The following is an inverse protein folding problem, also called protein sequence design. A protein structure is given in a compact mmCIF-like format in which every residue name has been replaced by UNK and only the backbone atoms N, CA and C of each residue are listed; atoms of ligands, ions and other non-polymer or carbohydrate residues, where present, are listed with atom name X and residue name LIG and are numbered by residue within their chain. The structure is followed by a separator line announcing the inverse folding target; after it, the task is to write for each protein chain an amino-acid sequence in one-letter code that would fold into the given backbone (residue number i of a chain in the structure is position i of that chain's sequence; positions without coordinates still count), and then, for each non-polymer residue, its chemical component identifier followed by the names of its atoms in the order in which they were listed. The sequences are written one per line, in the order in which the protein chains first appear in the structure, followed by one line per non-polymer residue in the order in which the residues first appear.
data_IF_748425338323
#
_entry.id   IF_748425338323
#
_cell.length_a   1.000
_cell.length_b   1.000
_cell.length_c   1.000
_cell.angle_alpha   90.00
_cell.angle_beta   90.00
_cell.angle_gamma   90.00
#
_symmetry.space_group_name_H-M   'P 1'
#
loop_
_entity.id
_entity.type
_entity.pdbx_description
1 polymer ?
#
# COMPACT_ATOMS: atom_id res chain seq x y z
N UNK A 1 22.54 5.29 -21.21
CA UNK A 1 21.44 5.07 -20.53
C UNK A 1 20.35 5.47 -21.28
N UNK A 2 19.39 4.70 -22.38
CA UNK A 2 18.56 5.37 -22.86
C UNK A 2 16.74 5.10 -21.66
N UNK A 3 16.16 6.59 -21.19
CA UNK A 3 14.64 6.45 -20.71
C UNK A 3 13.75 6.61 -21.34
N UNK A 4 14.25 6.77 -22.74
CA UNK A 4 12.58 6.62 -23.71
C UNK A 4 12.30 5.39 -23.51
N UNK A 5 10.80 5.27 -23.43
CA UNK A 5 10.05 4.00 -23.91
C UNK A 5 9.87 3.55 -25.94
N UNK A 6 10.39 2.40 -25.81
CA UNK A 6 10.22 1.80 -27.13
C UNK A 6 8.81 2.15 -27.87
N UNK A 7 8.55 2.48 -29.37
CA UNK A 7 7.02 2.65 -29.72
C UNK A 7 6.49 1.39 -29.45
N UNK A 8 7.16 0.14 -28.63
CA UNK A 8 5.93 -1.07 -28.23
C UNK A 8 5.46 -0.72 -27.11
N UNK A 9 6.61 0.11 -26.00
CA UNK A 9 5.90 0.67 -24.78
C UNK A 9 5.05 1.40 -24.81
N UNK A 10 5.20 2.52 -25.87
CA UNK A 10 4.62 3.15 -25.85
C UNK A 10 3.30 2.95 -26.40
N UNK A 11 2.43 1.94 -27.55
CA UNK A 11 1.72 1.73 -27.43
C UNK A 11 0.72 1.09 -26.65
N UNK A 12 1.81 0.24 -25.63
CA UNK A 12 1.07 -0.37 -24.76
C UNK A 12 0.93 0.41 -23.69
N UNK A 13 1.05 1.44 -23.52
CA UNK A 13 1.10 3.02 -22.78
C UNK A 13 -0.30 3.41 -22.82
N UNK A 14 -0.31 3.80 -24.39
CA UNK A 14 -1.63 4.26 -24.83
C UNK A 14 -3.08 3.00 -24.63
N UNK A 15 -2.73 1.77 -24.98
CA UNK A 15 -4.01 0.62 -24.74
C UNK A 15 -4.11 0.36 -23.12
N UNK A 16 -3.34 0.59 -22.52
CA UNK A 16 -3.82 0.54 -20.66
C UNK A 16 -4.29 2.02 -20.76
N UNK A 17 -3.87 3.22 -21.14
CA UNK A 17 -5.11 4.44 -20.77
C UNK A 17 -5.63 4.39 -21.03
N UNK A 18 -6.47 4.01 -22.61
CA UNK A 18 -7.47 3.68 -23.31
C UNK A 18 -8.47 3.11 -22.75
N UNK A 19 -8.01 1.90 -22.20
CA UNK A 19 -8.72 0.77 -21.49
C UNK A 19 -9.27 1.23 -19.71
N UNK A 20 -8.01 1.90 -19.45
CA UNK A 20 -8.87 2.55 -18.04
C UNK A 20 -9.89 3.55 -17.99
N UNK A 21 -9.62 4.44 -19.07
CA UNK A 21 -10.26 5.59 -19.74
C UNK A 21 -11.91 5.42 -19.74
N UNK A 22 -11.76 3.97 -20.30
CA UNK A 22 -13.38 3.31 -20.44
C UNK A 22 -13.71 2.48 -19.99
N UNK A 23 -13.30 1.71 -19.02
CA UNK A 23 -13.55 1.08 -17.60
C UNK A 23 -13.44 1.64 -16.42
N UNK A 24 -12.60 2.43 -16.17
CA UNK A 24 -12.54 3.22 -14.61
C UNK A 24 -13.96 3.38 -14.41
N UNK A 25 -14.58 2.92 -13.52
CA UNK A 25 -15.86 3.74 -12.81
C UNK A 25 -16.48 4.97 -12.75
N UNK A 26 -16.96 6.12 -13.19
CA UNK A 26 -16.99 7.66 -12.65
C UNK A 26 -16.91 8.06 -11.50
N UNK A 27 -17.60 7.31 -10.66
CA UNK A 27 -18.12 6.92 -9.52
C UNK A 27 -16.99 6.88 -8.56
N UNK A 28 -16.00 5.67 -8.68
CA UNK A 28 -15.10 5.56 -7.99
C UNK A 28 -13.98 6.67 -8.44
N UNK A 29 -13.40 7.19 -9.96
CA UNK A 29 -12.84 7.95 -10.26
C UNK A 29 -12.81 9.19 -9.37
N UNK A 30 -14.35 9.71 -9.36
CA UNK A 30 -14.65 10.84 -8.25
C UNK A 30 -14.52 10.72 -7.19
N UNK A 31 -14.86 9.78 -6.12
CA UNK A 31 -14.26 9.20 -5.14
C UNK A 31 -12.59 9.36 -5.02
N UNK A 32 -12.16 9.12 -5.58
CA UNK A 32 -10.44 8.97 -5.52
C UNK A 32 -10.07 10.43 -6.00
N UNK A 33 -10.56 11.36 -7.08
CA UNK A 33 -9.81 12.65 -6.90
C UNK A 33 -10.56 13.23 -6.19
N UNK A 34 -11.27 13.21 -5.87
CA UNK A 34 -12.27 13.84 -4.67
C UNK A 34 -12.16 13.69 -3.59
N UNK A 35 -10.77 12.50 -2.97
CA UNK A 35 -10.48 12.69 -1.82
C UNK A 35 -11.49 12.10 -0.70
N UNK A 36 -12.42 11.09 -1.47
CA UNK A 36 -13.61 10.82 -0.78
C UNK A 36 -13.21 9.57 -0.17
N UNK A 37 -13.99 8.62 1.12
CA UNK A 37 -13.71 7.62 1.85
C UNK A 37 -14.61 6.29 0.63
N UNK A 38 -13.20 5.02 0.72
CA UNK A 38 -13.86 4.02 -0.49
C UNK A 38 -14.30 3.29 0.38
N UNK A 39 -15.85 2.39 -0.02
CA UNK A 39 -16.28 1.47 0.41
C UNK A 39 -16.06 0.04 0.30
N UNK A 40 -16.11 -0.98 1.28
CA UNK A 40 -15.61 -2.35 0.67
C UNK A 40 -16.44 -2.42 -0.69
N UNK A 41 -17.43 -2.22 -0.71
CA UNK A 41 -17.92 -2.41 -2.47
C UNK A 41 -17.36 -1.82 -3.21
N UNK A 42 -16.87 -0.34 -3.68
CA UNK A 42 -16.13 0.16 -4.52
C UNK A 42 -14.90 -0.60 -4.73
N UNK A 43 -14.09 -0.83 -3.62
CA UNK A 43 -13.35 -1.65 -3.93
C UNK A 43 -13.12 -2.77 -4.63
N UNK A 44 -13.83 -3.99 -3.86
CA UNK A 44 -14.21 -4.84 -4.86
C UNK A 44 -15.26 -4.99 -5.91
N UNK A 45 -15.78 -4.25 -6.65
CA UNK A 45 -16.34 -3.92 -7.99
C UNK A 45 -15.34 -3.58 -8.45
N UNK A 46 -13.87 -2.36 -8.21
CA UNK A 46 -13.02 -2.51 -8.91
C UNK A 46 -12.20 -3.42 -9.21
N UNK A 47 -12.22 -4.05 -8.59
CA UNK A 47 -10.90 -5.64 -8.27
C UNK A 47 -11.49 -6.69 -8.99
N UNK A 48 -12.99 -6.66 -9.51
CA UNK A 48 -13.67 -7.50 -10.08
C UNK A 48 -13.59 -7.37 -11.90
N UNK A 49 -13.78 -5.76 -11.88
CA UNK A 49 -13.17 -5.10 -13.40
C UNK A 49 -11.49 -5.77 -13.68
N UNK A 50 -11.04 -5.81 -13.34
CA UNK A 50 -9.54 -5.85 -13.36
C UNK A 50 -9.98 -6.99 -13.43
N UNK A 51 -9.84 -8.18 -12.52
CA UNK A 51 -9.98 -9.57 -12.63
C UNK A 51 -10.35 -9.83 -14.47
N UNK A 52 -11.58 -9.47 -14.68
CA UNK A 52 -12.10 -10.14 -15.96
C UNK A 52 -11.24 -9.46 -17.04
N UNK A 53 -10.91 -8.39 -16.61
CA UNK A 53 -9.33 -7.93 -17.93
C UNK A 53 -8.18 -9.03 -17.43
N UNK A 54 -8.10 -9.55 -16.69
CA UNK A 54 -7.08 -10.31 -15.98
C UNK A 54 -5.45 -9.75 -15.63
N UNK A 55 -5.84 -8.39 -14.87
CA UNK A 55 -5.41 -7.45 -14.80
C UNK A 55 -5.46 -7.09 -13.30
N UNK A 56 -5.91 -7.99 -12.28
CA UNK A 56 -5.85 -7.91 -11.13
C UNK A 56 -4.59 -7.93 -9.75
N UNK A 57 -3.89 -9.03 -10.78
CA UNK A 57 -2.49 -9.52 -10.40
C UNK A 57 -1.57 -9.57 -11.40
N UNK A 58 -1.04 -8.51 -12.02
CA UNK A 58 -0.60 -8.51 -13.04
C UNK A 58 1.02 -8.65 -12.84
N UNK A 59 1.75 -8.91 -11.59
CA UNK A 59 3.34 -9.45 -11.43
C UNK A 59 3.16 -10.93 -11.17
N UNK A 60 1.95 -11.76 -10.72
CA UNK A 60 1.76 -12.93 -10.93
C UNK A 60 2.15 -13.90 -11.83
N UNK A 61 3.34 -14.77 -11.50
CA UNK A 61 3.35 -16.08 -12.53
C UNK A 61 1.86 -16.64 -13.30
N UNK A 62 2.29 -16.51 -14.58
CA UNK A 62 1.22 -16.66 -15.88
C UNK A 62 0.15 -18.11 -15.26
N UNK A 63 0.81 -18.85 -14.47
CA UNK A 63 0.55 -20.07 -14.09
C UNK A 63 -0.76 -20.10 -13.15
N UNK A 64 -0.37 -18.73 -12.56
CA UNK A 64 -1.67 -18.39 -11.63
C UNK A 64 -2.27 -17.28 -11.88
N UNK A 65 -2.13 -16.48 -13.25
CA UNK A 65 -3.37 -15.78 -13.30
C UNK A 65 -2.27 -13.81 -14.01
N UNK A 66 -0.92 -14.20 -13.79
CA UNK A 66 -0.71 -13.09 -14.01
C UNK A 66 -0.63 -12.76 -15.54
N UNK A 67 -0.56 -11.56 -15.71
CA UNK A 67 -0.34 -11.23 -17.07
C UNK A 67 1.19 -11.41 -17.99
N UNK A 68 1.96 -11.78 -17.14
CA UNK A 68 3.48 -12.37 -18.35
C UNK A 68 3.84 -11.20 -18.72
N UNK A 69 3.41 -9.54 -18.29
CA UNK A 69 4.31 -8.68 -18.34
C UNK A 69 5.82 -8.72 -18.10
N UNK A 70 6.06 -7.74 -18.43
CA UNK A 70 7.80 -7.59 -18.23
C UNK A 70 7.61 -6.26 -17.22
N UNK A 71 9.27 -6.07 -16.72
CA UNK A 71 8.95 -5.03 -15.54
C UNK A 71 8.45 -3.91 -16.15
N UNK A 72 9.14 -3.32 -17.41
CA UNK A 72 8.63 -1.72 -17.64
C UNK A 72 6.94 -2.06 -18.16
N UNK A 73 6.17 -3.29 -18.66
CA UNK A 73 4.81 -2.42 -18.93
C UNK A 73 4.33 -3.02 -17.67
N UNK A 74 4.95 -3.52 -16.06
CA UNK A 74 4.26 -3.43 -15.32
C UNK A 74 4.38 -1.96 -14.71
N UNK A 75 5.94 -1.00 -15.14
CA UNK A 75 6.35 0.05 -14.31
C UNK A 75 4.85 1.16 -15.14
N UNK A 76 4.87 0.91 -16.49
CA UNK A 76 4.06 2.13 -17.18
C UNK A 76 2.18 1.08 -16.56
N UNK A 77 2.52 0.65 -16.01
CA UNK A 77 0.48 0.03 -15.87
C UNK A 77 0.28 0.67 -14.39
N UNK A 78 1.54 0.81 -13.87
CA UNK A 78 1.04 1.49 -12.61
C UNK A 78 1.06 2.85 -12.83
N UNK A 79 2.09 3.57 -13.38
CA UNK A 79 2.02 4.70 -13.37
C UNK A 79 0.72 5.15 -13.94
N UNK A 80 0.28 4.62 -14.82
CA UNK A 80 -0.98 4.89 -15.82
C UNK A 80 -2.36 4.81 -14.77
N UNK A 81 -2.33 3.92 -14.15
CA UNK A 81 -3.41 3.37 -12.99
C UNK A 81 -3.51 5.07 -12.32
N UNK A 82 -2.31 5.17 -11.23
CA UNK A 82 -2.21 6.10 -10.66
C UNK A 82 -2.48 7.51 -11.42
N UNK A 83 -2.09 7.51 -12.67
CA UNK A 83 -2.28 8.91 -13.19
C UNK A 83 -4.06 9.49 -14.12
N UNK A 84 -4.66 7.84 -14.39
CA UNK A 84 -6.23 8.33 -14.61
C UNK A 84 -6.75 7.96 -12.77
N UNK A 85 -6.19 8.05 -11.73
CA UNK A 85 -6.90 7.99 -10.42
C UNK A 85 -8.12 6.84 -10.28
N UNK A 86 -7.02 5.62 -10.63
CA UNK A 86 -8.02 4.41 -10.46
C UNK A 86 -7.20 3.95 -8.88
N UNK A 87 -8.12 3.37 -7.72
CA UNK A 87 -7.62 3.24 -6.73
C UNK A 87 -6.99 1.94 -6.56
N UNK A 88 -6.11 2.20 -5.80
CA UNK A 88 -5.27 0.55 -5.79
C UNK A 88 -5.73 -0.49 -5.08
N UNK A 89 -5.63 -1.43 -6.02
CA UNK A 89 -6.31 -2.46 -4.83
C UNK A 89 -5.63 -2.89 -3.66
N UNK A 90 -6.56 -3.29 -2.04
CA UNK A 90 -5.50 -3.53 -1.01
C UNK A 90 -4.54 -4.32 -1.47
N UNK A 91 -3.35 -4.01 -0.96
CA UNK A 91 -2.03 -4.75 -1.16
C UNK A 91 -2.02 -5.71 -0.80
N UNK A 92 -2.33 -6.46 0.32
CA UNK A 92 -2.71 -7.48 1.32
C UNK A 92 -2.95 -9.08 1.18
N UNK A 93 -3.77 -8.96 -0.01
CA UNK A 93 -4.46 -10.16 -0.44
C UNK A 93 -3.21 -10.26 -2.00
N UNK A 94 -3.21 -9.68 -2.96
CA UNK A 94 -2.95 -10.00 -3.76
C UNK A 94 -1.15 -9.68 -4.08
N UNK A 95 -0.71 -8.91 -3.07
CA UNK A 95 0.94 -8.51 -3.11
C UNK A 95 1.61 -9.24 -2.51
N UNK A 96 0.74 -9.29 -1.05
CA UNK A 96 1.43 -10.10 0.63
C UNK A 96 0.98 -11.53 0.44
N UNK A 97 0.02 -12.02 1.14
CA UNK A 97 -0.31 -12.85 1.08
C UNK A 97 0.09 -14.57 -0.04
N UNK A 98 -0.49 -13.64 -1.35
CA UNK A 98 -0.55 -14.38 -2.39
C UNK A 98 1.53 -15.06 -2.60
N UNK A 99 2.05 -13.65 -2.53
CA UNK A 99 3.50 -14.08 -2.54
C UNK A 99 3.86 -15.22 -1.55
N UNK A 100 3.44 -14.76 -0.61
CA UNK A 100 4.14 -15.70 0.30
C UNK A 100 3.31 -17.54 0.19
N UNK A 101 2.16 -17.45 0.07
CA UNK A 101 1.41 -18.59 -0.57
C UNK A 101 2.13 -19.00 -1.71
N UNK A 102 2.71 -18.63 -3.14
CA UNK A 102 3.30 -18.90 -4.07
C UNK A 102 4.40 -19.74 -3.63
N UNK A 103 5.21 -19.34 -2.82
CA UNK A 103 6.74 -19.11 -1.69
C UNK A 103 6.80 -20.32 -1.24
N UNK A 104 5.80 -20.60 -0.20
CA UNK A 104 5.38 -21.10 1.50
C UNK A 104 4.41 -21.95 1.44
N UNK A 105 3.41 -21.90 0.59
CA UNK A 105 2.30 -22.55 1.27
C UNK A 105 2.26 -24.07 0.19
N UNK A 106 1.04 -24.84 1.17
CA UNK A 106 0.74 -26.10 0.31
C UNK A 106 -0.09 -25.75 -0.49
N UNK A 107 -0.05 -27.29 -1.68
CA UNK A 107 -0.84 -27.03 -2.96
C UNK A 107 -2.29 -26.67 -2.70
N UNK A 108 -2.47 -27.23 -1.35
CA UNK A 108 -4.09 -27.06 -0.81
C UNK A 108 -4.58 -26.09 -0.50
N UNK A 109 -3.29 -25.05 0.18
CA UNK A 109 -3.43 -23.70 0.37
C UNK A 109 -3.57 -22.75 -0.89
N UNK A 110 -2.01 -22.85 -1.74
CA UNK A 110 -2.20 -22.29 -3.43
C UNK A 110 -3.92 -22.31 -3.73
N UNK A 111 -4.20 -23.66 -3.91
CA UNK A 111 -5.50 -23.87 -5.00
C UNK A 111 -6.60 -23.20 -4.16
N UNK A 112 -6.77 -23.42 -2.90
CA UNK A 112 -7.78 -22.38 -2.39
C UNK A 112 -7.92 -20.87 -2.23
N UNK A 113 -6.77 -20.44 -2.35
CA UNK A 113 -6.68 -19.02 -1.90
C UNK A 113 -6.19 -17.95 -2.65
N UNK A 114 -5.46 -18.65 -4.11
CA UNK A 114 -4.92 -17.43 -4.80
C UNK A 114 -5.73 -17.43 -5.79
N UNK A 115 -6.85 -18.38 -6.47
CA UNK A 115 -8.17 -18.10 -7.05
C UNK A 115 -8.75 -16.89 -6.82
N UNK A 116 -9.10 -17.40 -5.40
CA UNK A 116 -10.19 -16.28 -4.80
C UNK A 116 -9.65 -14.61 -4.44
N UNK A 117 -8.50 -14.78 -4.24
CA UNK A 117 -7.80 -13.61 -4.28
C UNK A 117 -7.49 -12.81 -5.31
N UNK A 118 -7.30 -13.80 -6.64
CA UNK A 118 -6.80 -12.87 -7.95
C UNK A 118 -8.36 -12.17 -8.26
N UNK A 119 -9.74 -12.91 -7.98
CA UNK A 119 -11.02 -12.53 -8.66
C UNK A 119 -11.47 -11.72 -7.84
N UNK A 120 -11.18 -11.15 -6.61
CA UNK A 120 -11.33 -10.37 -5.80
C UNK A 120 -12.85 -10.86 -4.98
N UNK A 121 -12.56 -12.21 -4.54
CA UNK A 121 -13.64 -12.97 -3.43
C UNK A 121 -13.42 -12.44 -2.27
N UNK A 122 -12.35 -12.35 -1.45
CA UNK A 122 -11.94 -11.88 -0.55
C UNK A 122 -11.09 -11.10 -0.42
N UNK A 123 -11.47 -10.44 1.04
CA UNK A 123 -10.81 -8.87 1.00
C UNK A 123 -9.84 -9.25 2.42
N UNK A 124 -8.59 -9.48 2.02
CA UNK A 124 -7.25 -9.95 3.04
C UNK A 124 -7.10 -8.97 3.73
N UNK A 125 -6.69 -8.67 5.00
CA UNK A 125 -5.59 -7.74 6.03
C UNK A 125 -4.50 -8.67 6.97
N UNK A 126 -3.97 -7.69 6.92
CA UNK A 126 -2.76 -8.17 7.51
C UNK A 126 -2.42 -7.28 9.33
N UNK A 127 -2.16 -8.67 9.69
CA UNK A 127 -2.24 -8.97 11.58
C UNK A 127 -0.82 -8.82 11.78
N UNK A 128 0.64 -7.94 11.92
CA UNK A 128 1.62 -8.13 12.04
C UNK A 128 1.64 -6.92 13.67
N UNK A 129 1.95 -5.95 13.60
CA UNK A 129 2.11 -4.78 14.38
C UNK A 129 1.12 -5.27 15.66
N UNK A 130 1.63 -4.82 16.82
CA UNK A 130 0.86 -5.15 18.34
C UNK A 130 1.53 -3.93 19.15
N UNK A 131 0.63 -3.12 20.32
CA UNK A 131 0.44 -1.77 20.54
C UNK A 131 2.05 -2.05 21.46
N UNK A 132 2.59 -2.70 21.88
CA UNK A 132 4.24 -3.11 22.35
C UNK A 132 4.92 -3.82 21.27
N UNK A 133 4.68 -3.67 19.84
CA UNK A 133 5.75 -4.15 18.92
C UNK A 133 4.93 -4.26 17.53
N UNK A 134 5.81 -2.52 17.06
CA UNK A 134 5.97 -1.86 15.66
C UNK A 134 7.50 -2.30 14.35
N UNK A 135 7.65 -1.30 15.03
CA UNK A 135 9.20 -1.54 14.26
C UNK A 135 10.39 -2.62 14.67
N UNK A 136 9.96 -2.59 16.00
CA UNK A 136 10.85 -3.99 16.82
C UNK A 136 9.49 -5.28 16.74
N UNK A 137 9.14 -5.88 15.81
CA UNK A 137 8.11 -6.24 15.16
C UNK A 137 8.33 -8.15 15.74
N UNK A 138 9.84 -8.28 16.42
CA UNK A 138 10.32 -9.88 16.77
C UNK A 138 9.52 -9.80 18.10
N UNK A 139 9.29 -8.86 18.88
CA UNK A 139 8.54 -9.03 20.17
C UNK A 139 7.46 -8.80 20.66
N UNK A 140 6.76 -9.32 18.91
CA UNK A 140 5.21 -9.72 18.80
C UNK A 140 4.79 -10.93 20.59
N UNK A 141 3.78 -10.73 20.86
CA UNK A 141 3.44 -11.76 22.10
C UNK A 141 1.69 -12.23 21.28
N UNK A 142 1.39 -11.79 20.25
CA UNK A 142 0.04 -12.93 20.06
C UNK A 142 0.31 -13.94 20.23
N UNK A 143 -0.59 -14.98 21.04
CA UNK A 143 0.01 -16.58 21.44
C UNK A 143 -0.57 -17.16 20.82
N UNK A 144 -0.68 -18.47 20.25
CA UNK A 144 -1.09 -19.37 19.77
C UNK A 144 -0.81 -21.05 20.13
N UNK A 145 -1.20 -21.27 20.84
CA UNK A 145 -0.79 -23.03 21.35
C UNK A 145 -1.61 -24.16 20.69
N UNK A 146 -0.79 -24.74 19.62
CA UNK A 146 -1.03 -26.04 19.39
C UNK A 146 -2.10 -26.87 20.40
N UNK A 147 -2.99 -27.26 19.62
CA UNK A 147 -4.29 -28.08 20.71
C UNK A 147 -4.59 -29.40 19.13
N UNK A 148 -3.78 -30.16 19.07
CA UNK A 148 -4.04 -31.33 18.18
C UNK A 148 -4.13 -31.24 16.69
N UNK A 149 -5.38 -31.10 16.41
CA UNK A 149 -5.62 -30.23 14.61
C UNK A 149 -5.71 -28.78 14.75
N UNK A 150 -5.52 -27.89 15.76
CA UNK A 150 -5.53 -26.74 15.28
C UNK A 150 -5.10 -25.88 16.58
N UNK A 151 -4.84 -24.59 16.29
CA UNK A 151 -3.88 -23.45 16.96
C UNK A 151 -5.24 -22.43 17.72
N UNK A 152 -5.03 -22.11 19.25
CA UNK A 152 -5.72 -21.45 19.82
C UNK A 152 -4.70 -20.14 19.83
N UNK A 153 -5.42 -19.41 19.49
CA UNK A 153 -4.97 -17.43 19.54
C UNK A 153 -5.19 -16.79 20.35
N UNK A 154 -4.74 -16.22 20.97
CA UNK A 154 -4.94 -15.22 22.30
C UNK A 154 -4.14 -13.87 22.16
N UNK A 155 -4.67 -13.16 21.89
CA UNK A 155 -3.58 -11.87 21.72
C UNK A 155 -4.49 -10.69 21.22
N UNK A 156 -3.89 -9.86 21.12
CA UNK A 156 -4.35 -8.34 19.79
C UNK A 156 -3.02 -7.79 18.75
N UNK A 157 -3.69 -7.61 17.50
CA UNK A 157 -2.59 -6.60 16.72
C UNK A 157 -3.61 -5.27 16.38
N UNK A 158 -3.10 -4.18 16.06
CA UNK A 158 -3.06 -3.19 15.88
C UNK A 158 -2.52 -2.78 14.34
N UNK A 159 -3.29 -1.35 14.17
CA UNK A 159 -3.02 -0.73 13.12
C UNK A 159 -3.14 -1.29 11.86
N UNK A 160 -4.19 -2.41 11.72
CA UNK A 160 -4.67 -3.32 10.75
C UNK A 160 -5.41 -2.96 10.10
N UNK A 161 -5.13 -2.13 8.77
CA UNK A 161 -5.30 -1.50 7.62
C UNK A 161 -6.84 -2.08 7.14
N UNK A 162 -7.98 -1.37 7.05
CA UNK A 162 -9.40 -2.08 6.75
C UNK A 162 -10.02 -3.55 6.99
N UNK A 163 -9.03 -2.85 8.77
CA UNK A 163 -9.53 -5.06 9.15
C UNK A 163 -11.02 -5.26 9.18
N UNK A 164 -12.06 -4.30 9.57
CA UNK A 164 -13.28 -4.05 9.21
C UNK A 164 -13.88 -4.57 8.39
N UNK A 165 -13.25 -4.67 7.00
CA UNK A 165 -13.66 -5.41 5.48
C UNK A 165 -12.98 -6.44 4.94
N UNK A 166 -11.88 -7.27 6.19
CA UNK A 166 -11.76 -8.31 6.22
C UNK A 166 -12.26 -9.57 6.22
N UNK A 167 -12.28 -10.56 5.46
CA UNK A 167 -12.53 -12.00 5.25
C UNK A 167 -11.71 -12.90 5.48
N UNK A 168 -10.46 -12.41 5.75
CA UNK A 168 -9.41 -13.05 5.85
C UNK A 168 -7.86 -12.20 6.86
N UNK A 169 -7.47 -12.51 7.75
CA UNK A 169 -6.08 -12.13 8.11
C UNK A 169 -4.93 -12.83 7.62
N UNK A 170 -4.26 -12.51 7.41
CA UNK A 170 -2.46 -12.98 7.96
C UNK A 170 -1.71 -12.97 8.94
N UNK A 171 -1.39 -13.43 9.85
CA UNK A 171 -1.20 -13.05 11.34
C UNK A 171 0.19 -13.66 11.38
N UNK A 172 1.05 -12.50 11.85
CA UNK A 172 2.42 -13.00 12.97
C UNK A 172 1.91 -13.80 14.06
N UNK A 173 2.41 -15.10 14.45
CA UNK A 173 1.71 -15.20 15.92
C UNK A 173 3.40 -16.14 16.69
N UNK A 174 3.31 -15.73 17.84
CA UNK A 174 3.95 -16.73 18.57
C UNK A 174 3.74 -18.10 18.73
N UNK A 175 4.18 -18.96 18.84
CA UNK A 175 4.10 -20.24 19.29
C UNK A 175 5.05 -20.71 19.76
N UNK A 176 5.93 -20.55 20.21
CA UNK A 176 7.05 -20.86 21.04
C UNK A 176 7.98 -19.57 21.99
N UNK A 177 7.70 -19.55 22.89
CA UNK A 177 7.92 -18.46 23.91
C UNK A 177 9.67 -18.94 24.68
N UNK A 178 10.39 -20.01 24.18
CA UNK A 178 11.54 -20.62 24.62
C UNK A 178 12.36 -20.89 23.80
N UNK A 179 12.69 -19.54 22.63
CA UNK A 179 13.81 -19.65 22.23
C UNK A 179 14.39 -19.09 22.58
N UNK A 180 15.91 -19.26 22.13
CA UNK A 180 17.31 -18.20 22.41
C UNK A 180 16.99 -16.86 21.31
N UNK A 181 16.66 -16.92 20.21
CA UNK A 181 16.04 -16.15 19.05
C UNK A 181 15.02 -16.08 19.36
N UNK A 182 14.21 -14.59 19.39
CA UNK A 182 13.00 -14.38 19.09
C UNK A 182 12.24 -14.89 18.09
N UNK A 183 12.97 -14.23 16.88
CA UNK A 183 12.59 -15.19 15.20
C UNK A 183 11.77 -15.97 15.07
N UNK A 184 12.66 -17.11 16.01
CA UNK A 184 12.42 -18.50 15.80
C UNK A 184 11.39 -19.10 16.62
N UNK A 185 10.55 -18.37 16.92
CA UNK A 185 8.95 -18.41 18.00
C UNK A 185 7.98 -18.09 16.92
N UNK A 186 8.16 -17.27 15.98
CA UNK A 186 6.96 -16.71 15.85
C UNK A 186 6.70 -17.99 14.45
N UNK A 187 5.62 -17.78 14.04
CA UNK A 187 4.93 -18.87 13.10
C UNK A 187 3.92 -17.53 12.01
N UNK A 188 3.52 -18.36 11.29
CA UNK A 188 2.46 -17.34 10.37
C UNK A 188 1.33 -18.08 10.17
N UNK A 189 -0.01 -17.69 10.77
CA UNK A 189 -1.26 -18.44 10.53
C UNK A 189 -2.03 -17.57 9.21
N UNK A 190 -2.93 -18.16 8.68
CA UNK A 190 -4.44 -17.52 7.91
C UNK A 190 -5.56 -17.64 8.80
N UNK A 191 -6.18 -16.61 9.23
CA UNK A 191 -7.35 -16.99 10.42
C UNK A 191 -8.48 -16.50 9.02
N UNK A 192 -9.78 -17.14 9.44
CA UNK A 192 -10.66 -16.69 8.98
C UNK A 192 -11.31 -15.95 10.04
N UNK A 193 -11.81 -14.21 9.44
CA UNK A 193 -12.20 -13.26 10.47
C UNK A 193 -13.49 -13.43 10.90
N UNK A 194 -14.41 -14.50 10.51
CA UNK A 194 -15.68 -14.64 10.82
C UNK A 194 -15.61 -16.01 11.97
N UNK A 195 -14.35 -16.31 12.38
CA UNK A 195 -14.25 -17.05 13.69
C UNK A 195 -14.55 -16.55 14.98
N UNK A 196 -15.15 -17.68 15.40
CA UNK A 196 -15.49 -16.83 16.84
C UNK A 196 -14.34 -16.30 18.04
N UNK A 197 -14.58 -15.79 18.54
CA UNK A 197 -13.43 -14.81 19.92
C UNK A 197 -13.01 -13.38 19.00
N UNK A 198 -13.13 -13.03 17.62
CA UNK A 198 -12.28 -12.18 16.64
C UNK A 198 -13.39 -11.16 16.96
N UNK A 199 -12.76 -9.91 17.73
CA UNK A 199 -13.16 -8.61 18.01
C UNK A 199 -12.48 -7.27 17.43
N UNK A 200 -13.05 -6.61 15.93
CA UNK A 200 -12.47 -5.57 15.61
C UNK A 200 -12.46 -4.17 15.99
N UNK A 201 -11.96 -3.17 16.60
CA UNK A 201 -12.29 -2.25 17.12
C UNK A 201 -11.94 -0.94 16.13
N UNK A 202 -12.59 -0.23 15.69
CA UNK A 202 -12.19 1.30 15.44
C UNK A 202 -11.09 2.04 15.98
N UNK A 203 -9.92 2.04 15.01
CA UNK A 203 -8.93 3.49 15.45
C UNK A 203 -9.27 5.03 14.55
N UNK A 204 -9.66 6.07 15.36
CA UNK A 204 -9.91 7.19 14.60
C UNK A 204 -8.33 7.77 14.65
N UNK A 205 -8.22 7.83 13.20
CA UNK A 205 -7.27 8.63 13.08
C UNK A 205 -6.82 10.30 13.36
N UNK A 206 -5.70 10.99 12.93
CA UNK A 206 -5.91 12.44 12.73
C UNK A 206 -6.97 12.68 11.72
N UNK A 207 -7.27 12.37 11.09
CA UNK A 207 -8.12 13.05 9.99
C UNK A 207 -9.68 12.72 10.21
N UNK A 208 -9.81 11.96 11.47
CA UNK A 208 -11.32 11.70 11.52
C UNK A 208 -11.85 10.22 10.70
N UNK A 209 -11.33 10.18 10.24
CA UNK A 209 -10.69 8.42 9.22
C UNK A 209 -10.94 7.43 10.09
N UNK A 210 -12.07 6.64 9.56
CA UNK A 210 -11.81 4.85 10.13
C UNK A 210 -10.99 3.66 9.14
N UNK A 211 -9.67 4.33 9.01
CA UNK A 211 -9.34 3.27 8.23
C UNK A 211 -8.45 2.04 8.83
N UNK A 212 -7.96 2.08 9.72
CA UNK A 212 -7.25 1.24 10.74
C UNK A 212 -7.95 0.81 12.02
N UNK A 213 -7.53 -0.33 12.35
CA UNK A 213 -8.48 -1.48 13.57
C UNK A 213 -7.24 -1.50 14.77
N UNK A 214 -7.92 -2.18 15.67
CA UNK A 214 -7.36 -3.01 16.66
C UNK A 214 -8.21 -4.38 16.41
N UNK A 215 -7.30 -5.54 16.43
CA UNK A 215 -7.70 -6.92 16.34
C UNK A 215 -7.33 -7.48 17.53
N UNK A 216 -8.56 -8.32 18.43
CA UNK A 216 -8.68 -8.75 19.63
C UNK A 216 -9.02 -10.18 19.13
N UNK A 217 -8.20 -10.74 19.37
CA UNK A 217 -8.41 -12.68 19.36
C UNK A 217 -8.71 -13.31 21.07
N UNK A 218 -9.80 -13.99 21.24
CA UNK A 218 -9.89 -14.57 22.60
C UNK A 218 -10.19 -16.20 22.45
N UNK A 219 -9.05 -17.01 22.75
CA UNK A 219 -9.45 -18.31 22.25
C UNK A 219 -10.00 -18.55 20.65
N UNK A 220 -9.08 -17.94 19.64
CA UNK A 220 -9.96 -18.35 18.43
C UNK A 220 -8.97 -19.79 17.73
N UNK A 221 -9.74 -20.32 17.39
CA UNK A 221 -9.52 -21.25 17.01
C UNK A 221 -9.32 -21.73 15.38
N UNK A 222 -8.30 -22.26 15.08
CA UNK A 222 -7.81 -22.01 14.02
C UNK A 222 -6.69 -23.05 13.79
N UNK A 223 -7.73 -24.01 12.47
CA UNK A 223 -7.13 -25.52 11.93
C UNK A 223 -5.77 -24.99 11.74
N UNK A 224 -5.05 -26.23 12.10
CA UNK A 224 -3.49 -25.94 11.80
C UNK A 224 -2.82 -26.30 10.49
N UNK A 225 -3.94 -26.61 9.53
CA UNK A 225 -4.31 -26.71 7.96
C UNK A 225 -3.33 -25.30 7.55
N UNK A 226 -3.81 -24.08 8.39
CA UNK A 226 -3.89 -22.63 7.92
C UNK A 226 -2.42 -22.31 8.19
N UNK A 227 -1.55 -23.36 8.71
CA UNK A 227 -0.07 -22.73 9.16
C UNK A 227 0.27 -22.72 7.99
N UNK A 228 1.50 -21.44 7.66
CA UNK A 228 2.26 -21.62 6.41
C UNK A 228 3.47 -21.69 6.50
N UNK A 229 4.12 -22.43 5.82
CA UNK A 229 5.31 -23.19 6.13
C UNK A 229 5.48 -23.57 6.81
N UNK A 230 6.61 -23.75 7.87
CA UNK A 230 6.35 -24.61 9.02
C UNK A 230 6.41 -23.44 10.74
N UNK A 231 6.27 -24.07 11.70
CA UNK A 231 5.92 -23.46 13.14
C UNK A 231 7.77 -23.38 13.37
N UNK A 232 7.88 -21.97 13.39
CA UNK A 232 9.17 -21.30 14.10
C UNK A 232 9.48 -20.64 12.62
N UNK A 233 8.66 -20.79 12.04
CA UNK A 233 9.50 -20.09 9.90
C UNK A 233 8.77 -19.00 9.79
N UNK A 234 7.99 -18.40 10.65
CA UNK A 234 6.88 -17.30 10.57
C UNK A 234 8.05 -15.76 9.87
N UNK A 235 9.03 -15.85 10.53
CA UNK A 235 9.96 -14.69 10.48
C UNK A 235 10.97 -15.00 9.33
N UNK A 236 10.86 -16.08 9.20
CA UNK A 236 11.45 -16.43 7.16
C UNK A 236 10.31 -15.88 6.22
N UNK A 237 8.97 -16.37 6.45
CA UNK A 237 7.92 -15.73 5.80
C UNK A 237 7.97 -13.81 5.69
N UNK A 238 7.66 -13.30 7.03
CA UNK A 238 8.10 -12.08 7.26
C UNK A 238 9.06 -11.45 6.59
N UNK A 239 10.66 -11.88 6.36
CA UNK A 239 11.44 -11.62 5.56
C UNK A 239 11.46 -11.34 4.09
N UNK A 240 10.74 -12.12 3.85
CA UNK A 240 9.94 -12.67 1.96
C UNK A 240 9.54 -11.69 1.34
N UNK A 241 8.37 -11.66 2.52
CA UNK A 241 7.20 -10.33 1.88
C UNK A 241 7.54 -9.35 2.31
N UNK A 242 7.77 -8.84 3.10
CA UNK A 242 8.69 -7.39 3.31
C UNK A 242 9.72 -6.89 2.24
N UNK A 243 10.42 -7.52 2.10
CA UNK A 243 11.49 -7.62 0.55
C UNK A 243 10.50 -7.24 -0.69
N UNK A 244 9.75 -8.15 -1.28
CA UNK A 244 8.98 -8.18 -2.26
C UNK A 244 8.37 -6.54 -2.14
N UNK A 245 7.63 -6.07 -1.68
CA UNK A 245 6.98 -4.68 -1.43
C UNK A 245 7.58 -3.41 -2.10
N UNK A 246 9.33 -3.19 -1.82
CA UNK A 246 9.57 -2.06 -2.36
C UNK A 246 9.62 -1.46 -3.38
N UNK A 247 9.61 -1.69 -4.61
CA UNK A 247 9.44 -1.60 -5.51
C UNK A 247 8.38 -0.57 -6.03
N UNK A 248 7.24 -0.39 -5.71
CA UNK A 248 5.89 0.36 -5.80
C UNK A 248 5.67 1.68 -4.60
N UNK A 249 6.75 1.29 -3.71
CA UNK A 249 6.43 2.81 -2.50
C UNK A 249 6.73 4.10 -3.15
N UNK A 250 7.11 4.17 -3.97
CA UNK A 250 7.49 5.29 -4.72
C UNK A 250 6.00 6.36 -4.71
N UNK A 251 4.85 5.86 -5.38
CA UNK A 251 3.88 6.10 -5.99
C UNK A 251 3.89 7.21 -7.25
N UNK A 252 4.95 7.50 -8.16
CA UNK A 252 5.03 8.06 -9.09
C UNK A 252 3.81 8.66 -9.36
N UNK A 253 3.17 7.71 -10.30
CA UNK A 253 2.28 8.07 -10.92
C UNK A 253 0.62 9.10 -10.39
N UNK A 254 0.45 8.52 -8.94
CA UNK A 254 -0.22 8.84 -8.48
C UNK A 254 0.18 10.38 -7.69
N UNK A 255 1.40 10.35 -7.35
CA UNK A 255 2.04 12.05 -6.83
C UNK A 255 2.31 13.00 -8.14
N UNK A 256 2.21 12.31 -9.53
CA UNK A 256 2.05 13.21 -10.58
C UNK A 256 0.78 13.91 -11.10
N UNK A 257 -0.39 12.74 -10.46
CA UNK A 257 -1.65 13.07 -10.36
C UNK A 257 -2.11 14.65 -9.98
N UNK A 258 -1.15 14.17 -8.47
CA UNK A 258 -1.87 15.52 -7.31
C UNK A 258 -0.87 16.37 -7.84
N UNK A 259 -0.12 16.51 -7.89
CA UNK A 259 1.00 17.47 -8.08
C UNK A 259 0.33 18.67 -9.85
N UNK A 260 -0.06 18.01 -10.65
CA UNK A 260 -1.13 18.89 -11.43
C UNK A 260 -2.56 18.99 -10.98
N UNK A 261 -3.15 18.63 -10.52
CA UNK A 261 -4.26 19.21 -9.19
C UNK A 261 -3.84 20.17 -8.47
N UNK A 262 -2.68 20.17 -8.15
CA UNK A 262 -2.39 21.50 -7.12
C UNK A 262 -1.49 22.55 -8.20
N UNK A 263 -0.70 22.42 -9.14
CA UNK A 263 -0.73 23.32 -10.38
C UNK A 263 -2.26 23.87 -10.68
N UNK A 264 -3.04 23.16 -11.28
CA UNK A 264 -4.42 24.12 -11.19
C UNK A 264 -5.31 24.63 -10.33
N UNK A 265 -5.14 24.11 -8.93
CA UNK A 265 -5.62 24.73 -7.78
C UNK A 265 -4.82 26.06 -7.73
N UNK A 266 -3.49 25.66 -7.68
CA UNK A 266 -2.71 27.12 -7.51
C UNK A 266 -2.61 28.11 -8.48
N UNK A 267 -3.22 27.47 -9.67
CA UNK A 267 -3.58 28.76 -10.83
C UNK A 267 -4.78 29.62 -10.58
N UNK A 268 -6.03 28.92 -9.95
CA UNK A 268 -7.19 29.34 -9.96
C UNK A 268 -7.40 30.20 -8.48
N UNK A 269 -6.54 29.76 -7.51
CA UNK A 269 -6.28 30.88 -6.12
C UNK A 269 -5.70 32.05 -6.24
N UNK A 270 -6.34 32.81 -5.76
CA UNK A 270 -6.23 34.46 -5.98
C UNK A 270 -6.09 34.89 -4.38
N UNK A 271 -4.35 35.54 -4.51
CA UNK A 271 -4.00 36.20 -3.27
C UNK A 271 -3.47 37.43 -3.70
N UNK A 272 -4.60 38.69 -2.96
CA UNK A 272 -3.73 40.33 -3.53
C UNK A 272 -3.88 40.16 -4.71
N UNK A 273 -5.16 39.81 -4.91
CA UNK A 273 -5.59 40.17 -6.35
C UNK A 273 -4.68 39.57 -7.86
N UNK A 274 -3.94 38.61 -6.97
CA UNK A 274 -3.02 37.85 -8.50
C UNK A 274 -3.12 36.05 -8.20
N UNK A 275 -2.92 35.26 -9.08
CA UNK A 275 -2.78 33.99 -9.14
C UNK A 275 -1.92 33.29 -7.79
N UNK A 276 -1.97 32.61 -7.27
CA UNK A 276 -1.21 32.22 -6.35
C UNK A 276 0.39 31.73 -7.36
N UNK A 277 -0.01 31.01 -8.84
CA UNK A 277 1.15 30.72 -9.21
C UNK A 277 2.46 32.07 -9.64
N UNK A 278 2.20 33.35 -9.28
CA UNK A 278 2.62 34.51 -9.31
C UNK A 278 3.45 34.88 -8.52
N UNK A 279 2.50 33.96 -7.16
CA UNK A 279 3.74 34.16 -5.78
C UNK A 279 4.88 33.24 -5.65
N UNK A 280 5.88 34.09 -5.80
CA UNK A 280 7.51 33.54 -6.00
C UNK A 280 8.05 32.77 -5.15
N UNK A 281 6.94 33.01 -3.25
CA UNK A 281 7.46 32.27 -2.33
C UNK A 281 6.86 30.53 -2.67
N UNK A 282 4.96 30.96 -3.10
CA UNK A 282 4.28 29.20 -3.71
C UNK A 282 5.63 28.72 -4.59
N UNK A 283 5.71 29.72 -5.45
CA UNK A 283 6.23 29.14 -7.17
C UNK A 283 7.43 28.37 -6.61
N UNK A 284 8.61 28.87 -5.91
CA UNK A 284 9.69 28.22 -5.51
C UNK A 284 9.33 26.59 -5.33
N UNK A 285 8.85 26.84 -3.70
CA UNK A 285 8.23 25.28 -3.26
C UNK A 285 7.50 24.59 -4.00
N UNK A 286 6.86 24.89 -4.96
CA UNK A 286 6.09 23.93 -6.27
C UNK A 286 6.68 23.36 -7.12
N UNK A 287 7.69 24.24 -7.26
CA UNK A 287 8.96 24.15 -8.41
C UNK A 287 9.82 23.35 -7.98
N UNK A 288 10.39 22.85 -6.31
CA UNK A 288 11.12 22.41 -5.54
C UNK A 288 10.66 20.74 -5.45
N UNK A 289 9.56 21.07 -5.49
CA UNK A 289 8.55 19.63 -5.53
C UNK A 289 8.47 19.16 -6.53
N UNK A 290 8.70 19.35 -7.50
CA UNK A 290 8.09 19.00 -9.14
C UNK A 290 9.61 18.50 -9.59
N UNK A 291 10.97 19.18 -9.00
CA UNK A 291 11.85 18.43 -9.32
C UNK A 291 12.38 17.02 -8.28
N UNK A 292 12.31 17.54 -7.32
CA UNK A 292 12.02 15.88 -6.06
C UNK A 292 11.09 15.05 -7.21
N UNK A 293 10.05 15.23 -7.60
CA UNK A 293 9.07 14.51 -7.98
C UNK A 293 10.24 13.65 -9.46
N UNK A 294 10.25 14.22 -10.13
CA UNK A 294 11.19 14.09 -11.34
C UNK A 294 12.23 13.29 -11.13
N UNK A 295 13.13 13.38 -9.96
CA UNK A 295 14.06 13.16 -9.74
C UNK A 295 13.86 11.69 -8.59
N UNK A 296 13.04 11.55 -8.38
CA UNK A 296 12.32 10.00 -8.07
C UNK A 296 11.99 9.24 -9.16
N UNK A 297 10.83 9.99 -9.80
CA UNK A 297 10.41 9.18 -11.20
C UNK A 297 12.04 8.34 -12.30
N UNK A 298 13.35 9.65 -12.54
CA UNK A 298 14.06 8.97 -12.81
C UNK A 298 14.91 8.04 -12.28
N UNK A 299 15.43 8.07 -10.62
CA UNK A 299 15.36 7.20 -9.84
C UNK A 299 14.75 5.59 -10.08
N UNK A 300 13.68 5.62 -10.37
CA UNK A 300 12.65 4.50 -10.37
C UNK A 300 12.80 4.27 -11.66
N UNK A 301 13.22 4.88 -12.69
CA UNK A 301 13.69 4.59 -13.93
C UNK A 301 15.04 3.67 -14.39
N UNK A 302 15.88 4.66 -13.49
CA UNK A 302 17.05 3.97 -13.28
C UNK A 302 17.26 2.48 -12.47
N UNK A 303 16.68 2.19 -11.39
CA UNK A 303 16.39 0.83 -10.91
C UNK A 303 15.66 -0.36 -11.75
N UNK A 304 14.60 0.07 -12.81
CA UNK A 304 14.37 -0.73 -13.91
C UNK A 304 15.21 -1.16 -14.67
N UNK A 305 15.91 0.02 -15.04
CA UNK A 305 17.18 -0.79 -16.19
C UNK A 305 18.07 -1.31 -15.62
N UNK A 306 18.25 -1.21 -14.60
CA UNK A 306 19.24 -2.22 -14.15
C UNK A 306 18.88 -3.48 -13.47
N UNK A 307 17.78 -3.61 -13.08
CA UNK A 307 16.71 -4.87 -12.97
C UNK A 307 16.61 -5.40 -14.58
N UNK A 308 16.44 -4.78 -15.87
CA UNK A 308 16.26 -5.21 -16.97
C UNK A 308 17.52 -5.77 -17.40
N UNK A 309 18.85 -4.98 -17.15
CA UNK A 309 20.37 -5.75 -17.40
C UNK A 309 20.86 -6.47 -16.95
N UNK A 310 20.36 -6.81 -15.74
CA UNK A 310 20.91 -7.63 -14.54
C UNK A 310 20.16 -9.06 -13.94
N UNK A 311 18.85 -9.03 -14.36
CA UNK A 311 18.05 -9.76 -14.30
C UNK A 311 17.72 -10.45 -12.79
N UNK A 312 18.55 -8.64 -11.95
CA UNK A 312 18.40 -8.80 -10.48
C UNK A 312 17.81 -8.08 -9.63
N UNK A 313 16.77 -8.65 -8.67
CA UNK A 313 16.02 -7.45 -7.78
C UNK A 313 16.70 -6.34 -7.23
N UNK A 314 16.40 -5.09 -7.22
CA UNK A 314 17.08 -4.03 -6.75
C UNK A 314 17.63 -4.56 -5.00
N UNK A 315 18.89 -3.89 -4.76
CA UNK A 315 19.13 -3.95 -3.52
C UNK A 315 17.87 -3.07 -2.34
N UNK A 316 18.87 -2.76 -1.50
CA UNK A 316 19.04 -1.91 -0.31
C UNK A 316 18.66 -1.03 -0.37
N UNK A 317 19.46 -0.12 -1.75
CA UNK A 317 18.92 1.02 -2.68
C UNK A 317 17.38 1.39 -2.98
N UNK A 318 16.73 0.64 -2.94
CA UNK A 318 15.24 0.95 -3.30
C UNK A 318 15.03 1.38 -2.29
N UNK A 319 15.10 1.31 -0.98
CA UNK A 319 14.48 1.77 0.31
C UNK A 319 14.74 4.03 0.01
N UNK A 320 15.34 4.17 -0.96
CA UNK A 320 15.39 5.89 -1.27
C UNK A 320 14.16 5.71 -1.89
N UNK A 321 13.14 4.94 -2.68
CA UNK A 321 11.94 5.57 -3.30
C UNK A 321 10.79 5.70 -2.20
N UNK A 322 10.90 4.67 -1.22
CA UNK A 322 10.01 4.98 0.17
C UNK A 322 10.15 5.99 0.76
N UNK A 323 11.60 6.57 1.51
CA UNK A 323 12.30 7.65 1.90
C UNK A 323 11.24 9.10 0.66
N UNK A 324 11.51 9.35 -0.44
CA UNK A 324 11.38 10.44 -1.23
C UNK A 324 10.14 10.70 -1.60
N UNK A 325 9.38 9.28 -1.83
CA UNK A 325 8.10 8.59 -2.41
C UNK A 325 7.07 9.50 -1.09
N UNK A 326 7.09 8.99 0.25
CA UNK A 326 7.02 10.08 1.55
C UNK A 326 6.84 11.16 1.71
N UNK A 327 8.20 11.84 1.83
CA UNK A 327 8.11 13.14 1.89
C UNK A 327 7.65 13.88 0.54
N UNK A 328 7.63 13.88 -0.72
CA UNK A 328 6.99 14.33 -1.86
C UNK A 328 5.24 14.52 -1.90
N UNK A 329 4.32 12.87 -1.09
CA UNK A 329 3.48 12.70 -0.39
C UNK A 329 3.06 14.06 0.68
N UNK A 330 3.82 14.23 1.53
CA UNK A 330 3.94 15.16 1.96
C UNK A 330 3.90 16.18 2.31
N UNK A 331 5.20 16.72 1.13
CA UNK A 331 5.03 17.92 0.76
C UNK A 331 3.83 18.62 -0.48
N UNK A 332 3.19 17.79 -1.37
CA UNK A 332 2.03 17.87 -2.00
C UNK A 332 0.93 18.55 -1.32
N UNK A 333 0.32 17.45 0.01
CA UNK A 333 -0.78 18.40 0.60
C UNK A 333 -0.65 18.94 1.65
N UNK A 334 0.87 19.68 1.67
CA UNK A 334 1.03 20.62 2.76
C UNK A 334 0.99 21.50 1.56
N UNK A 335 1.59 21.74 0.22
CA UNK A 335 1.11 22.83 -0.45
C UNK A 335 0.19 23.02 -1.26
N UNK A 336 -1.20 22.23 -1.20
CA UNK A 336 -2.51 21.87 -0.96
C UNK A 336 -3.01 23.15 -0.15
N UNK A 337 -2.73 22.73 1.51
CA UNK A 337 -3.37 23.14 2.56
C UNK A 337 -2.81 24.84 2.23
N UNK A 338 -1.79 25.24 2.01
CA UNK A 338 -1.32 26.32 2.15
C UNK A 338 -2.22 27.47 0.55
N UNK A 339 -1.96 26.56 -0.55
CA UNK A 339 -2.84 27.22 -1.55
C UNK A 339 -4.73 27.78 -1.30
N UNK A 340 -4.74 26.83 -0.38
CA UNK A 340 -6.53 26.96 0.19
C UNK A 340 -6.37 27.89 1.24
N UNK A 341 -5.28 28.05 2.02
CA UNK A 341 -5.05 29.08 3.48
C UNK A 341 -6.00 28.50 4.10
N UNK A 342 -7.13 29.82 4.61
CA UNK A 342 -8.17 29.55 5.68
C UNK A 342 -9.49 28.86 5.27
N UNK A 343 -9.54 28.42 3.60
CA UNK A 343 -11.01 27.58 2.62
C UNK A 343 -9.86 26.22 3.44
N UNK A 344 -9.17 25.64 4.09
CA UNK A 344 -8.59 24.51 4.34
C UNK A 344 -8.72 23.98 5.24
N UNK A 345 -9.06 25.09 6.45
CA UNK A 345 -9.14 24.54 7.63
C UNK A 345 -10.32 24.03 8.76
N UNK A 346 -11.10 24.28 7.70
CA UNK A 346 -12.74 23.63 8.75
C UNK A 346 -12.53 22.33 8.45
N UNK A 347 -12.33 21.64 9.57
CA UNK A 347 -12.42 20.08 9.80
C UNK A 347 -14.21 19.73 9.55
N UNK A 348 -13.98 19.19 7.64
CA UNK A 348 -15.55 18.33 7.94
C UNK A 348 -15.42 16.72 7.69
N UNK A 349 -16.26 16.06 8.33
CA UNK A 349 -15.99 14.37 8.08
C UNK A 349 -15.77 14.26 6.22
N UNK A 350 -14.99 13.05 6.11
CA UNK A 350 -14.72 12.68 4.38
C UNK A 350 -15.51 12.98 3.60
N UNK A 351 -16.79 12.32 4.67
CA UNK A 351 -17.85 11.74 3.57
C UNK A 351 -18.95 12.41 3.54
N UNK A 352 -18.59 13.79 4.34
CA UNK A 352 -19.80 14.77 4.71
C UNK A 352 -19.64 15.47 3.59
N UNK A 353 -20.74 16.16 2.58
CA UNK A 353 -20.63 17.70 2.02
C UNK A 353 -21.24 18.00 0.65
N UNK A 354 -21.29 19.50 0.57
CA UNK A 354 -21.47 20.45 -0.49
C UNK A 354 -20.78 20.16 -1.59
N UNK A 355 -20.65 20.76 -2.63
CA UNK A 355 -19.49 21.19 -3.27
C UNK A 355 -18.57 21.98 -3.28
N UNK A 356 -18.58 22.37 -2.19
CA UNK A 356 -16.94 22.59 -1.48
C UNK A 356 -16.66 22.02 -0.79
N UNK A 357 -17.11 20.47 -0.21
CA UNK A 357 -16.67 19.41 0.43
C UNK A 357 -14.92 19.27 0.03
N UNK A 358 -14.70 19.44 -1.55
CA UNK A 358 -13.48 19.55 -1.60
C UNK A 358 -12.51 19.99 -0.81
N UNK A 359 -12.79 21.54 -0.80
CA UNK A 359 -11.47 22.40 0.13
C UNK A 359 -11.37 22.22 1.66
N UNK A 360 -12.46 21.18 1.76
CA UNK A 360 -12.87 20.89 3.38
C UNK A 360 -11.82 20.04 3.42
N UNK A 361 -11.88 18.72 2.73
CA UNK A 361 -11.19 17.77 2.42
C UNK A 361 -9.58 17.91 2.91
N UNK A 362 -9.21 19.27 2.66
CA UNK A 362 -7.55 18.86 2.36
C UNK A 362 -6.73 19.06 3.86
N UNK A 363 -7.97 19.20 4.93
CA UNK A 363 -7.23 19.20 6.22
C UNK A 363 -7.53 18.08 6.84
N UNK A 364 -8.52 17.26 6.56
CA UNK A 364 -8.31 15.71 6.50
C UNK A 364 -6.78 14.83 5.70
N UNK A 365 -7.18 14.85 4.41
CA UNK A 365 -5.67 14.55 3.77
C UNK A 365 -4.69 14.81 4.23
N UNK A 366 -4.42 16.04 4.75
CA UNK A 366 -3.06 16.71 5.18
C UNK A 366 -2.61 15.88 6.41
N UNK A 367 -3.18 15.65 7.04
CA UNK A 367 -3.53 14.65 8.36
C UNK A 367 -3.18 13.56 8.18
N UNK A 368 -3.69 12.87 7.62
CA UNK A 368 -4.00 11.32 6.95
C UNK A 368 -2.62 10.94 5.92
N UNK A 369 -1.90 11.96 5.77
CA UNK A 369 -0.65 11.99 4.88
C UNK A 369 0.54 11.78 5.69
N UNK A 370 0.44 12.24 7.31
CA UNK A 370 1.59 12.44 8.15
C UNK A 370 1.97 10.89 8.67
N UNK A 371 1.17 10.42 8.51
CA UNK A 371 1.39 8.72 8.54
C UNK A 371 2.54 8.02 7.15
N UNK A 372 3.27 8.30 6.16
CA UNK A 372 3.45 7.71 4.88
C UNK A 372 5.12 7.78 5.57
N UNK A 373 4.75 8.89 6.13
CA UNK A 373 6.73 8.32 6.61
C UNK A 373 6.79 7.66 7.84
N UNK A 374 5.79 6.75 8.14
CA UNK A 374 5.85 5.47 9.57
C UNK A 374 5.57 4.66 8.93
N UNK A 375 4.53 4.07 8.22
CA UNK A 375 4.05 3.05 8.00
C UNK A 375 5.00 2.43 6.76
N UNK A 376 4.80 0.94 6.81
CA UNK A 376 5.43 -0.02 5.62
C UNK A 376 7.46 0.61 5.62
N UNK A 377 7.68 0.20 7.58
CA UNK A 377 8.93 0.90 7.87
C UNK A 377 9.24 2.17 7.83
N UNK A 378 9.39 2.82 9.20
CA UNK A 378 9.54 4.20 9.14
C UNK A 378 10.78 4.65 8.13
N UNK A 379 10.75 5.72 7.94
CA UNK A 379 11.49 6.85 7.25
C UNK A 379 13.03 6.66 7.81
N UNK A 380 13.00 6.79 9.24
CA UNK A 380 14.73 6.70 9.88
C UNK A 380 14.49 4.77 10.08
N UNK A 381 14.19 3.90 9.86
CA UNK A 381 14.70 2.15 9.13
C UNK A 381 14.98 2.03 8.04
N UNK A 382 14.30 2.57 7.14
CA UNK A 382 14.85 2.85 5.53
C UNK A 382 16.12 3.21 5.25
N UNK A 383 16.29 4.58 6.16
CA UNK A 383 17.57 5.05 5.99
C UNK A 383 18.81 4.18 7.00
N UNK A 384 18.39 3.30 8.03
CA UNK A 384 19.13 2.36 9.09
C UNK A 384 19.46 1.67 7.69
N UNK A 385 18.30 1.07 6.90
CA UNK A 385 18.65 -0.03 6.20
C UNK A 385 20.20 0.72 5.01
N UNK A 386 19.71 1.74 4.23
CA UNK A 386 20.27 2.52 3.40
C UNK A 386 21.54 2.73 4.04
N UNK A 387 22.10 2.77 4.99
CA UNK A 387 23.44 3.17 5.80
C UNK A 387 24.34 1.72 6.33
N UNK A 388 23.42 0.50 6.86
CA UNK A 388 23.99 -0.47 7.01
C UNK A 388 24.31 -1.74 5.67
N UNK A 389 23.44 -1.49 4.76
CA UNK A 389 23.66 -2.20 4.03
C UNK A 389 24.22 -1.86 2.42
N UNK A 390 23.65 -0.75 2.03
CA UNK A 390 24.15 0.29 0.76
C UNK A 390 25.86 0.62 1.47
N UNK A 391 26.14 1.62 2.52
CA UNK A 391 26.73 2.62 2.65
C UNK A 391 27.71 1.40 3.28
N UNK A 392 27.77 0.69 4.24
CA UNK A 392 28.43 -0.05 5.09
C UNK A 392 28.58 0.71 6.57
N UNK A 393 27.84 0.92 6.58
CA UNK A 393 27.93 2.03 7.96
C UNK A 393 27.03 1.46 9.34
#
# INVERSE_FOLDING_TARGET
MDLAYSPQEQAFRNDVRGWLADNLPADIRGKVTGYRSMAKEDIMRWHKILAEKGWSVPHWPVEWGGTGWDITQRYIFNEEFGLAGAPNLPNFGPNMCASVLMRFGTDAQKNRFLPRIRLGDDFWVQGYSEPGSGSDLASLKTRADRKGDKYVVNGQKIWTTLGHYGDWIFCLVRTNFDTKIRQEGISFLLIDMKTPGITVRPLILMDGGHEVNEVFFENVEVPAENLVHEEGKGWTVAKYLLGHERMGSGNVGASKREMQALRALAATEIKNGKSLMQDPRFRDRLTRTEIELQALELTSMRFLDKMRRTSQPPGAEVSMLKLKGSEIQQSITELMMQALGPDAQPFVGVDEGSVDAYRSRMSPRYFNYRKTTIYAGSNEIQRNIIAKMTLGL
#
